data_IF_879060065408
#
_entry.id   IF_879060065408
#
_cell.length_a   1.000
_cell.length_b   1.000
_cell.length_c   1.000
_cell.angle_alpha   90.00
_cell.angle_beta   90.00
_cell.angle_gamma   90.00
#
_symmetry.space_group_name_H-M   'P 1'
#
loop_
_entity.id
_entity.type
_entity.pdbx_description
1 polymer ?
#
# COMPACT_ATOMS: atom_id res chain seq x y z
N UNK A 1 30.99 -36.58 31.90
CA UNK A 1 30.87 -35.05 31.34
C UNK A 1 31.93 -34.85 31.05
N UNK A 2 32.44 -34.52 29.95
CA UNK A 2 33.65 -33.46 29.53
C UNK A 2 33.47 -32.08 29.91
N UNK A 3 34.77 -31.80 30.70
CA UNK A 3 34.84 -30.44 31.02
C UNK A 3 35.19 -29.47 29.81
N UNK A 4 34.37 -28.93 29.51
CA UNK A 4 35.03 -27.40 28.29
C UNK A 4 36.33 -27.67 28.67
N UNK A 5 37.35 -27.50 27.45
CA UNK A 5 38.60 -27.08 27.90
C UNK A 5 38.75 -25.59 28.01
N UNK A 6 39.48 -24.50 28.60
CA UNK A 6 39.50 -23.38 28.25
C UNK A 6 39.88 -23.03 27.05
N UNK A 7 39.59 -21.70 26.23
CA UNK A 7 40.19 -21.02 25.56
C UNK A 7 41.45 -20.96 25.71
N UNK A 8 42.40 -21.28 24.52
CA UNK A 8 43.69 -20.50 24.29
C UNK A 8 44.02 -19.63 24.51
N UNK A 9 43.31 -18.76 23.72
CA UNK A 9 43.04 -16.64 23.55
C UNK A 9 42.80 -16.50 24.69
N UNK A 10 41.80 -16.11 25.34
CA UNK A 10 41.75 -15.39 26.12
C UNK A 10 41.03 -16.40 27.39
N UNK A 11 41.25 -17.63 27.80
CA UNK A 11 40.68 -18.50 29.01
C UNK A 11 39.27 -18.53 29.64
N UNK A 12 38.66 -17.31 28.69
CA UNK A 12 36.75 -17.89 29.03
C UNK A 12 36.44 -19.22 28.67
N UNK A 13 35.58 -20.18 28.83
CA UNK A 13 34.89 -21.45 28.37
C UNK A 13 34.95 -21.57 26.71
N UNK A 14 35.78 -22.60 26.55
CA UNK A 14 35.98 -22.91 25.25
C UNK A 14 34.48 -23.51 24.88
N UNK A 15 34.91 -23.64 23.84
CA UNK A 15 33.55 -24.30 22.64
C UNK A 15 34.03 -25.58 21.81
N UNK A 16 35.09 -26.09 22.33
CA UNK A 16 35.80 -27.28 21.34
C UNK A 16 36.82 -26.49 20.22
N UNK A 17 37.65 -27.51 19.47
CA UNK A 17 38.81 -27.31 18.68
C UNK A 17 38.14 -26.06 17.09
N UNK A 18 39.00 -25.04 17.30
CA UNK A 18 38.32 -24.03 16.21
C UNK A 18 39.37 -23.29 15.12
N UNK A 19 39.85 -23.85 14.27
CA UNK A 19 40.77 -23.62 13.57
C UNK A 19 42.33 -23.82 13.96
N UNK A 20 42.29 -25.22 14.67
CA UNK A 20 43.48 -25.78 15.05
C UNK A 20 43.88 -26.14 16.61
N UNK A 21 42.83 -24.95 17.09
CA UNK A 21 42.94 -24.97 18.84
C UNK A 21 42.16 -24.73 19.48
N UNK A 22 42.10 -24.96 20.80
CA UNK A 22 40.35 -24.79 21.50
C UNK A 22 39.99 -23.20 22.13
N UNK A 23 39.00 -23.10 21.48
CA UNK A 23 38.47 -21.45 21.56
C UNK A 23 36.81 -21.45 21.73
N UNK A 24 36.95 -20.46 22.70
CA UNK A 24 35.46 -19.75 22.99
C UNK A 24 34.90 -19.28 21.27
N UNK A 25 33.47 -19.50 21.21
CA UNK A 25 32.90 -18.69 20.04
C UNK A 25 32.74 -17.05 19.96
N UNK A 26 33.51 -16.25 20.18
CA UNK A 26 34.01 -15.03 20.50
C UNK A 26 35.49 -15.16 19.84
N UNK A 27 36.17 -15.79 20.32
CA UNK A 27 37.42 -16.04 19.39
C UNK A 27 37.34 -16.61 18.73
N UNK A 28 36.64 -17.56 17.70
CA UNK A 28 36.86 -18.38 16.86
C UNK A 28 35.83 -17.21 16.01
N UNK A 29 34.89 -16.46 15.83
CA UNK A 29 34.66 -15.74 15.37
C UNK A 29 34.94 -14.17 14.69
N UNK A 30 35.95 -14.18 15.84
CA UNK A 30 36.78 -12.72 15.78
C UNK A 30 38.04 -12.65 14.76
N UNK A 31 38.91 -14.32 14.80
CA UNK A 31 39.82 -14.94 14.15
C UNK A 31 39.44 -15.22 12.43
N UNK A 32 37.91 -15.65 12.16
CA UNK A 32 37.69 -15.56 10.99
C UNK A 32 37.33 -14.51 10.29
N UNK A 33 36.20 -13.40 11.04
CA UNK A 33 36.29 -12.44 10.50
C UNK A 33 37.62 -11.06 10.25
N UNK A 34 38.78 -11.29 10.77
CA UNK A 34 39.83 -10.78 10.89
C UNK A 34 40.76 -11.00 9.58
N UNK A 35 40.65 -12.63 9.19
CA UNK A 35 41.29 -13.05 7.75
C UNK A 35 40.44 -12.83 6.85
N UNK A 36 39.18 -13.31 6.84
CA UNK A 36 38.09 -13.23 5.22
C UNK A 36 37.95 -11.90 4.83
N UNK A 37 38.03 -10.61 5.96
CA UNK A 37 37.84 -9.64 5.81
C UNK A 37 39.41 -8.70 5.73
N UNK A 38 40.25 -9.43 5.63
CA UNK A 38 41.62 -9.07 5.56
C UNK A 38 41.88 -7.61 6.46
N UNK A 39 41.54 -7.74 8.06
CA UNK A 39 41.50 -6.63 8.71
C UNK A 39 42.60 -6.16 9.67
N UNK A 40 42.95 -5.40 9.24
CA UNK A 40 44.51 -4.17 10.11
C UNK A 40 43.55 -3.91 11.39
N UNK A 41 44.49 -4.06 12.22
CA UNK A 41 44.10 -3.11 13.62
C UNK A 41 45.77 -2.52 14.11
N UNK A 42 45.54 -1.53 15.01
CA UNK A 42 46.35 -0.91 15.52
C UNK A 42 46.26 -0.92 16.94
N UNK A 43 47.75 -1.18 17.49
CA UNK A 43 47.62 -1.19 19.14
C UNK A 43 47.19 -0.06 19.68
N UNK A 44 46.74 0.50 20.44
CA UNK A 44 46.71 2.04 21.74
C UNK A 44 48.43 2.25 22.43
N UNK A 45 48.49 1.08 22.79
CA UNK A 45 49.35 0.81 23.80
C UNK A 45 51.04 0.21 22.89
N UNK A 46 51.21 -0.40 23.98
CA UNK A 46 53.17 -1.25 23.57
C UNK A 46 53.03 -2.46 22.98
N UNK A 47 51.81 -3.12 22.71
CA UNK A 47 51.84 -3.67 21.70
C UNK A 47 51.79 -5.13 22.32
N UNK A 48 51.33 -4.74 23.87
CA UNK A 48 51.76 -5.93 25.27
C UNK A 48 50.43 -6.31 26.29
N UNK A 49 49.13 -5.86 25.58
CA UNK A 49 47.83 -5.92 26.18
C UNK A 49 47.91 -7.31 26.71
N UNK A 50 47.62 -7.54 28.12
CA UNK A 50 47.05 -8.56 28.07
C UNK A 50 45.63 -9.03 27.88
N UNK A 51 45.17 -10.30 27.10
CA UNK A 51 43.90 -10.81 26.56
C UNK A 51 43.37 -11.57 27.46
N UNK A 52 44.07 -12.43 28.37
CA UNK A 52 43.79 -13.44 29.27
C UNK A 52 42.59 -13.54 30.28
N UNK A 53 42.43 -12.11 30.52
CA UNK A 53 41.73 -11.09 31.59
C UNK A 53 40.45 -10.72 30.82
N UNK A 54 39.30 -11.14 31.40
CA UNK A 54 38.25 -10.64 30.09
C UNK A 54 37.29 -10.24 31.25
N UNK A 55 37.00 -8.86 31.61
CA UNK A 55 35.93 -7.83 31.88
C UNK A 55 36.15 -6.88 31.14
N UNK A 56 37.08 -6.69 29.75
CA UNK A 56 36.70 -5.23 29.25
C UNK A 56 37.33 -5.17 27.76
N UNK A 57 37.06 -4.58 26.97
CA UNK A 57 36.91 -4.26 25.41
C UNK A 57 38.82 -4.81 25.00
N UNK A 58 39.03 -5.89 24.47
CA UNK A 58 40.26 -6.73 24.70
C UNK A 58 41.00 -6.06 23.47
N UNK A 59 41.83 -5.70 23.27
CA UNK A 59 42.84 -4.92 22.28
C UNK A 59 42.57 -6.03 20.78
N UNK A 60 42.22 -5.16 20.08
CA UNK A 60 41.95 -6.01 18.68
C UNK A 60 43.34 -6.87 18.16
N UNK A 61 44.53 -5.65 17.95
CA UNK A 61 45.49 -5.76 17.34
C UNK A 61 46.54 -7.45 18.23
N UNK A 62 46.77 -7.23 19.50
CA UNK A 62 47.51 -8.02 20.41
C UNK A 62 46.56 -9.62 20.57
N UNK A 63 44.69 -9.37 20.36
CA UNK A 63 44.30 -10.66 20.47
C UNK A 63 44.63 -11.44 19.01
N UNK A 64 44.55 -10.55 18.14
CA UNK A 64 44.48 -11.48 16.67
C UNK A 64 46.16 -11.78 16.70
N UNK A 65 46.90 -11.56 17.28
CA UNK A 65 48.24 -11.62 17.70
C UNK A 65 48.63 -13.25 18.21
N UNK A 66 47.64 -13.03 19.27
CA UNK A 66 47.26 -14.07 20.40
C UNK A 66 46.83 -15.37 19.83
N UNK A 67 45.99 -15.47 18.97
CA UNK A 67 44.90 -16.11 18.55
C UNK A 67 46.21 -16.85 17.09
N UNK A 68 47.21 -15.93 16.65
CA UNK A 68 48.16 -16.50 15.59
C UNK A 68 48.90 -17.47 16.52
N UNK A 69 49.60 -17.16 17.81
CA UNK A 69 50.30 -17.35 18.80
C UNK A 69 50.00 -18.35 19.14
N UNK A 70 48.84 -18.84 19.31
CA UNK A 70 48.22 -20.24 19.79
C UNK A 70 48.65 -21.15 18.64
N UNK A 71 48.84 -21.08 17.53
CA UNK A 71 48.33 -21.83 16.48
C UNK A 71 47.05 -21.99 15.56
N UNK A 72 45.93 -21.03 15.74
CA UNK A 72 44.99 -20.27 14.91
C UNK A 72 45.46 -20.43 13.17
N UNK A 73 44.72 -21.69 12.40
CA UNK A 73 45.76 -21.79 11.20
C UNK A 73 44.47 -21.00 10.36
N UNK A 74 45.17 -19.60 9.71
CA UNK A 74 44.27 -18.89 8.23
C UNK A 74 43.75 -20.12 7.00
N UNK A 75 44.34 -21.32 7.02
CA UNK A 75 44.47 -21.80 5.80
C UNK A 75 42.79 -22.82 6.18
N UNK A 76 42.90 -22.80 7.53
CA UNK A 76 41.03 -23.64 7.66
C UNK A 76 40.26 -22.99 7.66
N UNK A 77 40.70 -21.82 6.90
CA UNK A 77 39.20 -21.00 7.11
C UNK A 77 38.47 -21.06 5.41
N UNK A 78 37.85 -21.69 4.89
CA UNK A 78 37.27 -21.99 3.59
C UNK A 78 36.74 -20.84 2.93
N UNK A 79 37.04 -20.48 1.89
CA UNK A 79 36.79 -19.35 1.20
C UNK A 79 35.26 -19.19 0.80
N UNK A 80 34.80 -20.64 0.42
CA UNK A 80 33.99 -20.67 -0.38
C UNK A 80 32.48 -21.31 0.48
N UNK A 81 31.59 -20.88 0.75
CA UNK A 81 30.12 -22.19 0.68
C UNK A 81 29.29 -21.40 -0.22
N UNK A 82 28.79 -22.60 -0.82
CA UNK A 82 27.52 -22.77 -1.58
C UNK A 82 26.77 -21.79 -1.91
N UNK A 83 26.66 -20.65 -2.93
CA UNK A 83 25.56 -19.47 -2.95
C UNK A 83 24.32 -20.51 -3.02
N UNK A 84 23.58 -20.75 -1.80
CA UNK A 84 22.19 -20.87 -2.17
C UNK A 84 21.73 -19.91 -0.94
N UNK A 85 21.34 -18.61 -1.36
CA UNK A 85 20.63 -17.83 -0.35
C UNK A 85 21.02 -16.52 0.33
N UNK A 86 21.79 -15.89 -0.68
CA UNK A 86 22.15 -14.03 -0.53
C UNK A 86 21.92 -13.83 -1.55
N UNK A 87 21.11 -12.71 -1.65
CA UNK A 87 20.76 -11.44 -2.35
C UNK A 87 21.68 -10.55 -2.43
N UNK A 88 22.28 -10.05 -3.43
CA UNK A 88 23.35 -8.89 -3.63
C UNK A 88 23.33 -7.86 -2.82
N UNK A 89 23.70 -7.41 -1.84
CA UNK A 89 23.84 -5.97 -1.02
C UNK A 89 23.87 -5.26 -2.21
N UNK A 90 23.18 -4.82 -2.59
CA UNK A 90 23.03 -3.42 -3.09
C UNK A 90 23.28 -1.97 -2.23
N UNK A 91 24.60 -1.45 -1.65
CA UNK A 91 24.28 -0.40 -1.03
C UNK A 91 23.14 -0.50 -0.13
N UNK A 92 23.38 -1.27 1.35
CA UNK A 92 22.40 -0.81 2.13
C UNK A 92 22.75 0.83 2.79
N UNK A 93 22.24 1.67 2.60
CA UNK A 93 22.25 2.85 3.40
C UNK A 93 21.37 2.42 5.09
N UNK A 94 21.51 1.60 5.45
CA UNK A 94 20.93 2.33 7.18
C UNK A 94 21.91 1.84 8.21
N UNK A 95 21.95 2.59 8.93
CA UNK A 95 22.51 3.07 10.08
C UNK A 95 22.27 1.85 11.26
N UNK A 96 22.51 1.46 12.08
CA UNK A 96 22.62 0.54 12.99
C UNK A 96 21.73 1.22 14.49
N UNK A 97 20.46 0.43 14.89
CA UNK A 97 19.49 0.80 16.20
C UNK A 97 20.25 0.90 17.38
N UNK A 98 21.05 2.55 17.43
CA UNK A 98 21.04 3.29 18.37
C UNK A 98 20.77 4.82 18.48
N UNK A 99 19.75 4.93 19.23
CA UNK A 99 19.07 6.07 19.82
C UNK A 99 18.11 6.88 18.82
N UNK A 100 17.06 7.02 19.39
CA UNK A 100 15.79 7.88 18.99
C UNK A 100 16.40 8.61 18.35
N UNK A 101 16.54 9.27 16.81
CA UNK A 101 16.81 9.96 15.95
C UNK A 101 15.03 10.60 15.57
N UNK A 102 14.57 11.51 16.29
CA UNK A 102 13.56 12.32 15.61
C UNK A 102 13.60 12.28 14.20
N UNK A 103 12.39 11.65 13.60
CA UNK A 103 12.35 11.92 11.89
C UNK A 103 11.84 13.03 11.65
N UNK A 104 13.07 13.97 11.56
CA UNK A 104 12.68 15.40 10.85
C UNK A 104 12.95 15.42 9.53
N UNK A 105 11.76 14.59 9.10
CA UNK A 105 11.61 15.29 7.77
C UNK A 105 11.02 16.98 7.57
N UNK A 106 11.96 17.57 6.83
CA UNK A 106 11.74 18.65 6.36
C UNK A 106 10.50 18.49 4.57
N UNK A 107 9.36 18.76 4.70
CA UNK A 107 8.26 18.15 3.84
C UNK A 107 7.71 19.67 3.22
N UNK A 108 8.35 20.27 1.75
CA UNK A 108 7.81 20.69 1.03
C UNK A 108 7.10 20.39 0.46
N UNK A 109 5.56 20.87 0.39
CA UNK A 109 4.20 20.52 -0.36
C UNK A 109 4.24 18.96 -0.64
N UNK A 110 3.13 18.16 0.29
CA UNK A 110 3.06 17.13 0.47
C UNK A 110 2.52 16.15 -1.04
N UNK A 111 2.41 15.16 -1.83
CA UNK A 111 1.86 14.59 -2.55
C UNK A 111 0.43 14.42 -2.11
N UNK A 112 -0.09 13.76 -0.95
CA UNK A 112 -1.40 14.18 -0.17
C UNK A 112 -1.85 15.32 -0.11
N UNK A 113 -1.40 16.15 0.21
CA UNK A 113 -2.11 17.81 0.04
C UNK A 113 -2.31 17.58 -0.99
N UNK A 114 -1.52 17.95 -2.10
CA UNK A 114 -2.12 18.67 -3.84
C UNK A 114 -3.26 17.36 -4.10
N UNK A 115 -3.11 15.80 -3.75
CA UNK A 115 -4.71 15.53 -4.03
C UNK A 115 -5.66 15.86 -3.31
N UNK A 116 -5.32 15.88 -2.27
CA UNK A 116 -6.56 16.90 -1.43
C UNK A 116 -6.97 17.87 -2.25
N UNK A 117 -6.23 19.00 -2.51
CA UNK A 117 -6.60 20.23 -2.78
C UNK A 117 -7.40 20.30 -3.79
N UNK A 118 -6.86 19.42 -5.15
CA UNK A 118 -7.85 18.91 -6.36
C UNK A 118 -9.18 17.93 -6.60
N UNK A 119 -9.14 17.12 -4.97
CA UNK A 119 -10.40 16.60 -4.81
C UNK A 119 -11.43 17.82 -4.36
N UNK A 120 -11.49 18.61 -3.53
CA UNK A 120 -11.94 20.06 -3.30
C UNK A 120 -12.53 20.67 -4.31
N UNK A 121 -11.50 20.93 -5.62
CA UNK A 121 -11.81 21.49 -6.83
C UNK A 121 -12.76 20.37 -7.69
N UNK A 122 -12.87 19.20 -7.83
CA UNK A 122 -13.87 18.40 -7.91
C UNK A 122 -14.94 18.45 -7.18
N UNK A 123 -15.10 18.35 -6.08
CA UNK A 123 -16.18 18.73 -5.59
C UNK A 123 -16.84 19.80 -6.01
N UNK A 124 -15.88 21.06 -6.18
CA UNK A 124 -17.01 22.24 -6.54
C UNK A 124 -17.30 22.25 -8.20
N UNK A 125 -16.33 21.14 -8.65
CA UNK A 125 -17.05 20.94 -10.07
C UNK A 125 -18.30 19.93 -10.24
N UNK A 126 -18.36 18.98 -9.92
CA UNK A 126 -19.54 18.44 -9.66
C UNK A 126 -20.78 18.81 -9.16
N UNK A 127 -20.91 20.48 -8.41
CA UNK A 127 -22.06 20.83 -8.08
C UNK A 127 -22.28 21.40 -9.11
N UNK A 128 -21.72 22.06 -10.50
CA UNK A 128 -21.95 22.75 -11.44
C UNK A 128 -22.69 21.14 -12.56
N UNK A 129 -21.50 20.44 -12.70
CA UNK A 129 -21.77 19.21 -13.85
C UNK A 129 -22.66 18.61 -13.16
N UNK A 130 -23.27 18.47 -12.33
CA UNK A 130 -24.26 17.79 -11.73
C UNK A 130 -25.96 18.65 -11.67
N UNK A 131 -25.74 19.55 -11.07
CA UNK A 131 -27.13 20.90 -11.46
C UNK A 131 -27.98 20.84 -12.93
N UNK A 132 -26.97 20.16 -13.89
CA UNK A 132 -27.50 20.68 -14.81
C UNK A 132 -28.39 20.02 -15.33
N UNK A 133 -29.03 18.53 -14.31
CA UNK A 133 -30.72 17.96 -14.70
C UNK A 133 -32.03 18.53 -14.00
N UNK A 134 -31.75 19.86 -14.77
CA UNK A 134 -33.20 20.97 -14.37
C UNK A 134 -33.38 21.60 -12.63
N UNK A 135 -32.60 21.78 -12.07
CA UNK A 135 -32.76 22.23 -10.65
C UNK A 135 -32.66 23.34 -11.17
N UNK A 136 -32.86 24.18 -9.85
CA UNK A 136 -32.64 25.62 -9.98
C UNK A 136 -30.80 25.79 -8.92
N UNK A 137 -29.74 27.08 -9.60
CA UNK A 137 -28.63 27.08 -9.16
C UNK A 137 -28.82 27.22 -7.65
N UNK A 138 -29.75 27.90 -7.28
CA UNK A 138 -29.91 28.62 -5.74
C UNK A 138 -30.52 27.42 -4.82
N UNK A 139 -31.29 26.38 -5.04
CA UNK A 139 -32.11 25.45 -4.25
C UNK A 139 -31.08 24.37 -4.52
N UNK A 140 -30.47 23.52 -3.48
CA UNK A 140 -29.72 22.21 -3.37
C UNK A 140 -31.13 21.46 -3.43
N UNK A 141 -31.42 20.28 -4.32
CA UNK A 141 -32.26 19.24 -3.87
C UNK A 141 -32.26 18.40 -2.50
N UNK A 142 -32.99 18.20 -1.85
CA UNK A 142 -33.44 17.20 -0.70
C UNK A 142 -32.41 15.64 -1.56
N UNK A 143 -31.91 15.10 -0.56
CA UNK A 143 -30.94 13.59 -1.71
C UNK A 143 -32.51 12.84 -1.80
N UNK A 144 -32.61 12.23 -2.87
CA UNK A 144 -33.60 11.20 -4.23
C UNK A 144 -32.84 9.84 -4.16
N UNK A 145 -33.79 8.65 -3.87
CA UNK A 145 -33.28 7.40 -4.60
C UNK A 145 -33.34 7.78 -6.18
N UNK A 146 -31.79 6.91 -6.97
CA UNK A 146 -32.18 7.17 -8.29
C UNK A 146 -32.29 6.07 -8.63
N UNK A 147 -32.48 5.96 -9.97
CA UNK A 147 -32.38 4.28 -10.94
C UNK A 147 -31.30 4.10 -11.33
N UNK A 148 -31.20 2.76 -11.76
CA UNK A 148 -30.75 2.07 -12.69
C UNK A 148 -29.95 2.99 -13.94
N UNK A 149 -30.65 3.74 -14.66
CA UNK A 149 -30.32 4.42 -15.74
C UNK A 149 -29.72 5.53 -15.32
N UNK A 150 -29.81 6.27 -14.32
CA UNK A 150 -29.67 7.68 -14.37
C UNK A 150 -28.03 7.52 -13.64
N UNK A 151 -28.10 6.35 -12.52
CA UNK A 151 -26.91 6.16 -11.99
C UNK A 151 -25.70 6.01 -13.12
N UNK A 152 -26.12 5.20 -13.78
CA UNK A 152 -24.92 4.70 -14.97
C UNK A 152 -24.66 5.38 -15.77
N UNK A 153 -25.12 6.73 -15.92
CA UNK A 153 -25.08 8.32 -16.60
C UNK A 153 -24.52 8.93 -16.04
N UNK A 154 -24.94 9.04 -14.49
CA UNK A 154 -24.07 9.77 -13.69
C UNK A 154 -22.54 9.12 -13.95
N UNK A 155 -22.11 7.78 -13.63
CA UNK A 155 -20.95 7.67 -13.29
C UNK A 155 -20.09 7.37 -15.09
N UNK A 156 -20.89 7.31 -16.21
CA UNK A 156 -20.22 7.71 -16.73
C UNK A 156 -19.46 9.38 -17.31
N UNK A 157 -19.62 10.52 -16.48
CA UNK A 157 -19.70 11.54 -16.35
C UNK A 157 -18.36 11.49 -14.73
N UNK A 158 -18.84 10.87 -14.15
CA UNK A 158 -17.93 10.82 -13.25
C UNK A 158 -16.67 10.19 -13.76
N UNK A 159 -16.65 9.37 -14.95
CA UNK A 159 -15.75 8.69 -15.28
C UNK A 159 -14.26 9.56 -15.75
N UNK A 160 -14.95 10.56 -16.54
CA UNK A 160 -14.37 11.67 -17.17
C UNK A 160 -13.56 12.83 -15.51
N UNK A 161 -14.63 12.80 -14.68
CA UNK A 161 -14.34 14.07 -13.89
C UNK A 161 -13.19 13.62 -13.13
N UNK A 162 -13.08 12.00 -12.43
CA UNK A 162 -12.00 11.43 -12.35
C UNK A 162 -10.68 11.51 -13.30
N UNK A 163 -10.99 11.35 -14.06
CA UNK A 163 -9.91 11.26 -14.85
C UNK A 163 -9.24 12.20 -14.71
N UNK A 164 -9.69 13.94 -15.34
CA UNK A 164 -9.35 14.98 -15.13
C UNK A 164 -8.87 15.77 -13.22
N UNK A 165 -9.16 14.83 -12.50
CA UNK A 165 -9.19 14.89 -11.15
C UNK A 165 -7.70 14.26 -10.89
N UNK A 166 -7.56 12.78 -11.62
CA UNK A 166 -6.28 12.26 -11.40
C UNK A 166 -5.05 12.98 -12.17
N UNK A 167 -5.61 13.38 -13.53
CA UNK A 167 -4.37 14.30 -14.48
C UNK A 167 -4.01 15.47 -13.74
N UNK A 168 -4.60 16.60 -13.33
CA UNK A 168 -4.56 17.68 -12.23
C UNK A 168 -3.71 17.37 -10.92
N UNK A 169 -3.80 15.93 -10.23
CA UNK A 169 -3.07 15.52 -9.28
C UNK A 169 -1.74 15.03 -9.28
N UNK A 170 -1.69 14.57 -10.53
CA UNK A 170 -0.40 13.59 -11.01
C UNK A 170 0.68 13.98 -11.89
N UNK A 171 1.21 15.23 -12.05
CA UNK A 171 1.88 15.31 -12.91
C UNK A 171 2.64 14.69 -13.97
N UNK A 172 2.84 13.39 -13.25
CA UNK A 172 4.03 12.35 -14.26
C UNK A 172 2.86 11.44 -14.75
N UNK A 173 1.36 11.28 -14.41
CA UNK A 173 0.34 11.15 -14.81
C UNK A 173 -0.25 11.11 -16.54
N UNK A 174 0.36 12.69 -16.29
CA UNK A 174 0.16 12.98 -17.82
C UNK A 174 1.10 12.53 -18.48
N UNK A 175 1.95 12.64 -18.30
CA UNK A 175 3.18 12.46 -19.17
C UNK A 175 3.40 10.55 -19.64
N UNK A 176 2.59 9.82 -19.17
CA UNK A 176 2.33 8.00 -19.62
C UNK A 176 1.96 8.32 -20.73
N UNK A 177 2.06 7.14 -21.94
CA UNK A 177 1.35 6.89 -23.19
C UNK A 177 -0.01 6.87 -22.48
N UNK A 178 -0.60 7.07 -23.31
CA UNK A 178 -2.40 6.85 -23.33
C UNK A 178 -2.84 5.58 -22.91
N UNK A 179 -2.48 4.29 -23.80
CA UNK A 179 -2.40 2.70 -23.49
C UNK A 179 -2.37 2.49 -21.81
N UNK A 180 -0.89 3.02 -21.39
CA UNK A 180 -0.78 3.22 -19.61
C UNK A 180 -1.55 3.85 -18.69
N UNK A 181 -2.23 5.22 -19.40
CA UNK A 181 -3.43 5.85 -18.64
C UNK A 181 -4.61 4.90 -18.83
N UNK A 182 -5.16 4.12 -19.74
CA UNK A 182 -6.34 3.39 -20.39
C UNK A 182 -6.16 2.01 -19.24
N UNK A 183 -5.14 1.98 -19.08
CA UNK A 183 -4.96 0.62 -17.88
C UNK A 183 -4.88 0.78 -16.61
N UNK A 184 -4.35 2.04 -16.10
CA UNK A 184 -4.31 2.64 -14.51
C UNK A 184 -5.73 2.81 -14.66
N UNK A 185 -6.41 3.55 -15.37
CA UNK A 185 -7.33 3.93 -14.89
C UNK A 185 -9.00 3.10 -15.19
N UNK A 186 -8.74 1.84 -16.23
CA UNK A 186 -9.88 0.83 -16.54
C UNK A 186 -9.80 0.26 -14.62
N UNK A 187 -8.79 -0.15 -14.28
CA UNK A 187 -8.75 -0.77 -13.06
C UNK A 187 -9.00 0.04 -11.63
N UNK A 188 -9.26 1.46 -11.91
CA UNK A 188 -8.79 2.57 -10.86
C UNK A 188 -10.90 2.69 -10.63
N UNK A 189 -10.82 2.84 -11.78
CA UNK A 189 -12.25 3.85 -11.19
C UNK A 189 -13.42 3.01 -10.63
N UNK A 190 -13.79 1.67 -11.27
CA UNK A 190 -15.23 1.00 -10.18
C UNK A 190 -14.09 1.24 -8.69
N UNK A 191 -13.62 0.63 -8.76
CA UNK A 191 -12.51 0.68 -7.57
C UNK A 191 -12.78 1.86 -6.53
N UNK A 192 -12.10 3.35 -7.45
CA UNK A 192 -12.69 4.22 -6.64
C UNK A 192 -13.73 4.36 -6.17
N UNK A 193 -14.99 4.13 -7.16
CA UNK A 193 -16.22 4.81 -7.26
C UNK A 193 -16.22 3.64 -5.65
N UNK A 194 -16.47 2.65 -5.38
CA UNK A 194 -16.57 1.60 -3.87
C UNK A 194 -16.11 2.41 -2.83
N UNK A 195 -14.49 2.69 -3.03
CA UNK A 195 -14.24 3.56 -2.15
C UNK A 195 -14.37 4.86 -1.88
N UNK A 196 -14.63 5.64 -2.49
CA UNK A 196 -15.26 6.89 -2.41
C UNK A 196 -16.65 6.84 -1.51
N UNK A 197 -17.38 5.91 -1.88
CA UNK A 197 -18.96 5.19 -1.23
C UNK A 197 -18.85 5.05 0.26
N UNK A 198 -17.26 4.08 0.06
CA UNK A 198 -17.90 4.24 1.53
C UNK A 198 -16.81 5.48 2.49
N UNK A 199 -16.14 6.51 1.76
CA UNK A 199 -15.63 7.51 2.24
C UNK A 199 -17.11 8.29 2.83
N UNK A 200 -17.98 8.92 2.22
CA UNK A 200 -19.18 9.29 2.05
C UNK A 200 -20.05 8.71 3.23
N UNK A 201 -19.89 7.43 3.10
CA UNK A 201 -20.90 6.59 4.64
C UNK A 201 -19.61 7.04 5.56
N UNK A 202 -18.88 7.40 5.89
CA UNK A 202 -18.02 7.82 7.19
C UNK A 202 -18.63 9.01 7.16
N UNK A 203 -18.41 10.12 6.28
CA UNK A 203 -18.91 11.50 6.41
C UNK A 203 -20.42 11.90 6.84
N UNK A 204 -21.57 10.50 6.53
CA UNK A 204 -22.70 10.66 6.88
C UNK A 204 -23.12 10.13 7.59
N UNK A 205 -22.09 8.93 8.68
CA UNK A 205 -21.88 8.31 9.88
C UNK A 205 -23.27 7.24 9.05
N UNK A 206 -23.31 6.64 7.93
CA UNK A 206 -24.97 6.03 7.48
C UNK A 206 -24.23 4.93 6.41
N UNK A 207 -24.43 3.95 6.75
CA UNK A 207 -24.62 2.81 5.81
C UNK A 207 -25.31 1.64 4.82
N UNK A 208 -26.88 2.13 5.38
CA UNK A 208 -28.33 1.65 5.03
C UNK A 208 -28.15 2.12 3.50
N UNK A 209 -27.70 3.37 3.17
CA UNK A 209 -28.24 3.36 1.75
C UNK A 209 -26.34 3.85 0.69
N UNK A 210 -26.04 3.65 -0.26
CA UNK A 210 -25.47 4.08 -0.92
C UNK A 210 -25.64 5.41 -1.43
N UNK A 211 -24.50 6.44 -0.43
CA UNK A 211 -24.31 8.04 -2.06
C UNK A 211 -23.61 8.00 -2.60
N UNK A 212 -24.19 8.90 -3.28
CA UNK A 212 -23.61 9.03 -5.02
C UNK A 212 -22.77 10.64 -4.96
N UNK A 213 -22.14 10.64 -5.93
CA UNK A 213 -21.21 11.91 -6.04
C UNK A 213 -21.88 13.19 -6.03
N UNK A 214 -22.99 12.97 -6.83
CA UNK A 214 -24.32 13.96 -7.14
C UNK A 214 -25.06 14.57 -5.47
N UNK A 215 -24.63 14.00 -4.68
CA UNK A 215 -25.45 13.82 -3.74
C UNK A 215 -26.93 13.16 -3.41
N UNK A 216 -27.44 12.36 -4.18
CA UNK A 216 -28.28 11.48 -4.46
C UNK A 216 -27.57 9.83 -3.61
N UNK A 217 -29.00 8.98 -3.66
CA UNK A 217 -28.60 7.67 -3.37
C UNK A 217 -29.04 6.42 -3.77
N UNK A 218 -28.51 5.37 -4.06
CA UNK A 218 -29.23 4.48 -4.39
C UNK A 218 -29.95 3.15 -3.26
N UNK A 219 -31.06 2.94 -2.92
CA UNK A 219 -31.41 2.21 -1.81
C UNK A 219 -31.17 0.46 -1.91
N UNK A 220 -30.25 0.34 -1.03
CA UNK A 220 -30.03 -0.60 -1.21
C UNK A 220 -30.68 -1.99 -0.42
N UNK A 221 -31.76 -1.43 0.28
CA UNK A 221 -33.15 -1.88 0.68
C UNK A 221 -33.91 -2.35 -0.11
N UNK A 222 -34.69 -1.51 -0.77
CA UNK A 222 -35.17 -1.59 -2.21
C UNK A 222 -34.74 -1.18 -3.38
N UNK A 223 -33.79 -2.22 -3.96
CA UNK A 223 -32.63 -2.55 -5.02
C UNK A 223 -34.51 -2.45 -6.32
N UNK A 224 -35.37 -3.01 -5.95
CA UNK A 224 -36.77 -2.74 -7.00
C UNK A 224 -37.20 -1.37 -7.52
N UNK A 225 -36.95 -0.75 -6.52
CA UNK A 225 -36.66 0.96 -7.06
C UNK A 225 -35.70 1.54 -7.85
N UNK A 226 -34.80 0.25 -7.23
CA UNK A 226 -33.65 1.57 -7.99
C UNK A 226 -33.20 0.61 -9.53
N UNK A 227 -33.86 -0.46 -9.83
CA UNK A 227 -33.91 -0.96 -11.08
C UNK A 227 -35.41 -1.14 -11.49
N UNK A 228 -35.91 0.16 -11.28
CA UNK A 228 -37.61 0.44 -11.97
C UNK A 228 -37.47 0.93 -13.17
N UNK A 229 -37.93 0.42 -14.10
CA UNK A 229 -38.07 0.80 -15.60
C UNK A 229 -39.46 1.18 -15.80
N UNK A 230 -40.04 2.07 -15.99
CA UNK A 230 -41.12 3.06 -16.20
C UNK A 230 -41.74 2.17 -17.59
N UNK A 231 -40.64 1.76 -18.47
CA UNK A 231 -40.86 1.83 -20.41
C UNK A 231 -41.36 0.31 -20.55
N UNK A 232 -40.58 -0.72 -19.34
CA UNK A 232 -40.79 -1.87 -19.40
C UNK A 232 -40.03 -2.98 -20.62
N UNK A 233 -38.91 -1.65 -20.94
CA UNK A 233 -37.93 -2.00 -22.15
C UNK A 233 -36.75 -3.39 -21.68
N UNK A 234 -36.83 -3.49 -19.97
CA UNK A 234 -35.89 -4.17 -20.36
C UNK A 234 -36.01 -5.69 -19.97
N UNK A 235 -35.70 -6.64 -21.28
CA UNK A 235 -35.97 -8.37 -20.77
C UNK A 235 -35.78 -8.93 -20.16
N UNK A 236 -35.88 -8.10 -18.28
CA UNK A 236 -36.09 -8.75 -17.01
C UNK A 236 -36.97 -7.46 -16.29
N UNK A 237 -37.53 -8.44 -15.12
CA UNK A 237 -38.25 -7.67 -14.17
C UNK A 237 -37.08 -6.74 -13.58
N UNK A 238 -38.06 -5.71 -12.78
CA UNK A 238 -37.20 -5.12 -11.97
C UNK A 238 -36.85 -6.35 -10.33
N UNK A 239 -37.72 -7.09 -10.46
CA UNK A 239 -37.73 -7.94 -9.07
C UNK A 239 -36.67 -9.42 -9.55
N UNK A 240 -36.94 -9.48 -10.40
CA UNK A 240 -35.19 -10.71 -11.03
C UNK A 240 -33.84 -10.01 -11.22
N UNK A 241 -33.86 -8.29 -11.89
CA UNK A 241 -32.31 -7.92 -11.48
C UNK A 241 -32.04 -7.34 -10.09
N UNK A 242 -33.06 -6.76 -9.47
CA UNK A 242 -33.06 -6.81 -7.56
C UNK A 242 -32.47 -8.02 -7.24
N UNK A 243 -32.76 -9.32 -7.18
CA UNK A 243 -32.44 -10.80 -7.09
C UNK A 243 -30.74 -10.71 -7.46
N UNK A 244 -30.92 -11.06 -8.83
CA UNK A 244 -29.36 -10.96 -9.75
C UNK A 244 -28.41 -10.49 -9.58
N UNK A 245 -28.47 -9.23 -8.74
CA UNK A 245 -27.40 -7.94 -9.05
C UNK A 245 -27.25 -7.36 -7.53
N UNK A 246 -28.11 -7.92 -6.40
CA UNK A 246 -27.58 -7.49 -5.13
C UNK A 246 -26.73 -8.07 -4.70
N UNK A 247 -25.61 -8.64 -5.37
CA UNK A 247 -24.57 -8.79 -5.12
C UNK A 247 -23.58 -7.29 -4.68
N UNK A 248 -23.92 -6.95 -5.80
CA UNK A 248 -23.03 -5.53 -5.85
C UNK A 248 -23.04 -4.51 -4.64
N UNK A 249 -24.45 -4.47 -4.12
CA UNK A 249 -24.87 -3.34 -3.02
C UNK A 249 -24.27 -4.32 -1.72
N UNK A 250 -24.76 -5.11 -1.69
CA UNK A 250 -24.40 -6.37 -0.44
C UNK A 250 -22.67 -6.16 -0.30
N UNK A 251 -22.20 -6.68 -0.93
CA UNK A 251 -20.72 -6.83 -1.36
C UNK A 251 -20.24 -5.30 -0.58
N UNK A 252 -20.51 -4.05 -1.16
CA UNK A 252 -20.31 -3.19 -1.30
C UNK A 252 -20.19 -2.48 0.26
N UNK A 253 -21.54 -2.94 0.99
CA UNK A 253 -22.14 -2.17 2.78
C UNK A 253 -20.80 -3.09 3.29
N UNK A 254 -20.70 -4.67 3.01
CA UNK A 254 -19.59 -5.08 3.84
C UNK A 254 -18.49 -5.20 3.59
N UNK A 255 -17.83 -5.04 2.15
CA UNK A 255 -16.54 -5.34 2.08
C UNK A 255 -16.06 -3.55 2.21
N UNK A 256 -16.84 -2.68 2.11
CA UNK A 256 -16.04 -1.54 1.75
C UNK A 256 -16.94 -0.42 3.25
N UNK A 257 -18.33 -0.42 2.85
CA UNK A 257 -19.12 1.05 4.11
C UNK A 257 -18.98 0.29 5.26
N UNK A 258 -19.18 -0.49 5.78
CA UNK A 258 -19.16 -1.30 7.18
C UNK A 258 -17.42 -0.96 7.75
N UNK A 259 -16.16 -1.70 6.65
CA UNK A 259 -15.19 -1.40 7.54
C UNK A 259 -14.74 -0.11 7.78
N UNK A 260 -14.59 0.42 6.67
CA UNK A 260 -13.94 2.25 6.85
C UNK A 260 -15.01 2.72 7.81
N UNK A 261 -16.04 2.95 7.87
CA UNK A 261 -16.73 3.78 9.23
C UNK A 261 -16.34 3.35 10.34
N UNK A 262 -16.17 1.73 10.69
CA UNK A 262 -15.39 0.93 12.00
C UNK A 262 -14.17 1.99 12.16
N UNK A 263 -13.14 1.90 11.03
CA UNK A 263 -12.01 2.26 11.24
C UNK A 263 -12.07 3.85 11.33
N UNK A 264 -13.15 4.30 11.07
CA UNK A 264 -13.27 5.73 10.78
C UNK A 264 -12.26 6.74 9.75
N UNK A 265 -12.72 6.07 8.55
CA UNK A 265 -11.46 6.71 7.72
C UNK A 265 -11.13 8.32 7.66
N UNK A 266 -10.43 8.62 7.84
CA UNK A 266 -10.10 10.11 7.27
C UNK A 266 -10.25 10.44 5.95
N UNK A 267 -10.26 11.74 5.80
CA UNK A 267 -9.73 12.00 3.98
C UNK A 267 -8.98 11.93 3.91
N UNK A 268 -7.63 12.21 4.71
CA UNK A 268 -6.47 11.68 4.07
C UNK A 268 -5.70 10.32 4.10
N UNK A 269 -6.83 9.40 4.79
CA UNK A 269 -6.31 8.32 4.43
C UNK A 269 -6.92 7.80 3.31
N UNK A 270 -8.27 8.13 2.73
CA UNK A 270 -9.02 7.58 1.59
C UNK A 270 -7.77 7.82 0.57
N UNK A 271 -7.70 9.48 0.36
CA UNK A 271 -7.42 9.80 -0.51
C UNK A 271 -5.36 9.27 -0.65
N UNK A 272 -4.79 8.60 0.32
CA UNK A 272 -4.15 7.86 0.30
C UNK A 272 -4.59 6.66 -0.42
N UNK A 273 -5.46 6.20 0.28
CA UNK A 273 -5.98 4.73 -0.40
C UNK A 273 -6.12 4.85 -2.04
N UNK A 274 -6.54 5.69 -2.36
CA UNK A 274 -6.87 6.30 -3.72
C UNK A 274 -5.73 5.82 -4.57
N UNK A 275 -4.63 6.96 -3.99
CA UNK A 275 -3.41 7.11 -4.55
C UNK A 275 -3.00 5.60 -4.86
N UNK A 276 -3.02 5.04 -4.32
CA UNK A 276 -2.39 3.57 -3.98
C UNK A 276 -2.89 2.23 -5.28
N UNK A 277 -4.43 2.90 -5.10
CA UNK A 277 -5.26 1.83 -6.14
C UNK A 277 -4.85 2.44 -7.01
N UNK A 278 -4.59 3.59 -7.72
CA UNK A 278 -4.69 4.08 -8.40
C UNK A 278 -3.14 3.74 -9.19
N UNK A 279 -2.31 3.82 -8.69
CA UNK A 279 -0.52 3.26 -9.24
C UNK A 279 -0.35 1.60 -8.28
N UNK A 280 -1.38 0.77 -9.39
CA UNK A 280 -1.04 -0.51 -9.07
C UNK A 280 0.46 -1.00 -9.99
N UNK A 281 0.61 -1.29 -9.19
CA UNK A 281 1.99 -2.50 -10.06
C UNK A 281 2.17 -4.04 -11.18
N UNK A 282 0.42 -4.58 -10.60
CA UNK A 282 0.78 -6.02 -11.58
C UNK A 282 -0.55 -5.95 -12.23
N UNK A 283 -0.82 -4.93 -12.90
CA UNK A 283 -1.63 -4.65 -13.49
C UNK A 283 -1.27 -5.52 -15.42
N UNK A 284 -1.89 -6.44 -16.11
CA UNK A 284 -1.41 -6.82 -17.61
C UNK A 284 -1.58 -5.67 -18.58
N UNK A 285 -0.43 -5.52 -19.25
CA UNK A 285 0.04 -4.86 -20.35
C UNK A 285 0.84 -3.60 -19.85
N UNK A 286 1.01 -3.11 -18.40
CA UNK A 286 1.75 -2.63 -17.78
C UNK A 286 2.99 -2.36 -18.68
N UNK A 287 4.23 -1.15 -19.09
CA UNK A 287 5.09 -0.89 -19.43
C UNK A 287 6.05 -0.97 -17.97
N UNK A 288 7.01 -0.88 -18.40
CA UNK A 288 8.41 -1.27 -17.63
C UNK A 288 8.40 0.32 -16.47
N UNK A 289 8.75 1.57 -17.43
CA UNK A 289 8.12 2.40 -17.28
C UNK A 289 7.16 3.15 -16.21
N UNK A 290 6.13 2.84 -16.09
CA UNK A 290 4.63 3.06 -15.79
C UNK A 290 4.89 2.58 -14.28
N UNK A 291 5.30 0.54 -14.52
CA UNK A 291 5.93 0.01 -13.24
C UNK A 291 6.15 0.84 -12.51
N UNK A 292 7.53 1.56 -12.61
CA UNK A 292 8.61 2.19 -11.86
C UNK A 292 7.59 3.82 -11.21
N UNK A 293 6.99 4.55 -12.15
CA UNK A 293 6.30 5.30 -12.17
C UNK A 293 5.07 5.28 -10.48
N UNK A 294 4.78 4.35 -10.91
CA UNK A 294 3.72 3.61 -9.78
C UNK A 294 4.43 3.53 -8.03
N UNK A 295 5.88 2.51 -8.41
CA UNK A 295 6.71 2.33 -7.66
C UNK A 295 6.71 3.88 -6.84
N UNK A 296 7.56 4.43 -7.22
CA UNK A 296 7.67 6.05 -6.84
C UNK A 296 6.45 6.91 -5.79
N UNK A 297 5.03 6.70 -6.38
CA UNK A 297 4.77 7.61 -6.09
C UNK A 297 3.61 6.66 -5.30
N UNK A 298 3.49 5.64 -5.28
CA UNK A 298 3.10 4.56 -3.88
C UNK A 298 4.32 4.25 -2.51
N UNK A 299 5.62 5.15 -2.59
CA UNK A 299 6.33 4.98 -2.16
C UNK A 299 6.20 6.11 -1.28
N UNK A 300 5.92 7.39 -1.94
CA UNK A 300 5.95 8.87 -1.27
C UNK A 300 5.26 8.94 -0.58
N UNK A 301 3.82 8.29 -1.36
CA UNK A 301 2.39 8.08 -0.27
C UNK A 301 2.41 7.28 1.05
N UNK A 302 3.47 6.46 1.35
CA UNK A 302 3.50 5.35 2.26
C UNK A 302 4.15 5.93 3.14
N UNK A 303 5.47 6.67 2.47
CA UNK A 303 6.30 7.45 3.23
C UNK A 303 5.48 8.69 3.98
N UNK A 304 4.77 9.53 3.38
CA UNK A 304 4.11 10.59 3.87
C UNK A 304 3.03 9.71 5.01
N UNK A 305 2.10 8.94 4.77
CA UNK A 305 1.41 7.58 5.89
C UNK A 305 2.04 7.91 7.23
N UNK A 306 3.30 7.30 7.15
CA UNK A 306 4.51 7.24 7.96
C UNK A 306 4.40 8.31 8.54
N UNK A 307 4.67 8.99 7.70
CA UNK A 307 5.15 10.49 8.73
C UNK A 307 3.76 11.39 9.73
N UNK A 308 2.59 11.26 8.74
CA UNK A 308 1.25 11.96 9.26
C UNK A 308 1.13 11.21 10.43
N UNK A 309 0.74 9.88 10.99
CA UNK A 309 0.92 9.06 12.12
C UNK A 309 2.02 9.34 13.17
N UNK A 310 3.24 9.12 12.56
CA UNK A 310 4.38 9.04 13.36
C UNK A 310 4.00 10.61 14.44
N UNK A 311 3.84 11.52 13.84
CA UNK A 311 3.25 13.57 14.27
C UNK A 311 2.27 13.17 15.15
N UNK A 312 1.03 12.38 14.74
CA UNK A 312 -0.20 12.45 15.35
C UNK A 312 0.00 12.14 16.94
N UNK A 313 0.49 12.42 17.90
CA UNK A 313 0.47 12.00 19.53
C UNK A 313 -0.35 10.94 19.78
N UNK A 314 -1.24 10.43 19.68
CA UNK A 314 -2.38 10.11 19.92
C UNK A 314 -2.53 8.54 19.48
N UNK A 315 -1.90 7.98 18.55
CA UNK A 315 -1.88 6.22 18.21
C UNK A 315 -0.78 5.38 18.88
N UNK A 316 -0.77 5.23 19.95
CA UNK A 316 -0.47 4.32 20.81
C UNK A 316 0.75 2.85 19.95
N UNK A 317 -0.45 2.79 18.57
CA UNK A 317 0.37 2.37 17.66
C UNK A 317 0.26 2.35 16.20
N UNK A 318 1.06 3.57 15.90
CA UNK A 318 0.84 4.14 14.25
C UNK A 318 1.06 3.19 13.07
N UNK A 319 1.92 2.24 13.32
CA UNK A 319 1.96 0.99 12.70
C UNK A 319 0.68 0.00 12.47
N UNK A 320 0.47 -0.03 13.42
CA UNK A 320 -1.25 -0.79 13.29
C UNK A 320 -2.55 -0.05 12.55
N UNK A 321 -2.38 1.04 13.04
CA UNK A 321 -3.23 2.04 12.36
C UNK A 321 -3.04 2.19 10.59
N UNK A 322 -1.34 2.08 10.54
CA UNK A 322 -1.49 2.18 8.92
C UNK A 322 -2.03 0.84 8.58
N UNK A 323 -1.43 -0.05 9.14
CA UNK A 323 -1.85 -1.65 8.39
C UNK A 323 -3.71 -1.68 8.62
N UNK A 324 -4.04 -1.49 9.36
CA UNK A 324 -5.80 -1.56 9.35
C UNK A 324 -6.19 -0.73 8.14
N UNK A 325 -5.55 0.43 7.79
CA UNK A 325 -6.13 1.33 6.83
C UNK A 325 -5.85 0.42 5.66
N UNK A 326 -4.37 0.24 5.29
CA UNK A 326 -4.09 -0.50 4.22
C UNK A 326 -4.86 -1.97 3.76
N UNK A 327 -5.02 -2.60 4.88
CA UNK A 327 -5.98 -3.94 4.30
C UNK A 327 -7.34 -3.47 4.23
N UNK A 328 -7.87 -2.34 3.93
CA UNK A 328 -9.30 -2.21 3.15
C UNK A 328 -9.04 -2.51 1.70
N UNK A 329 -8.04 -1.72 0.87
CA UNK A 329 -7.39 -1.80 -0.13
C UNK A 329 -8.11 -3.54 -0.96
N UNK A 330 -7.79 -4.73 -0.61
CA UNK A 330 -8.05 -5.99 -1.23
C UNK A 330 -9.85 -6.33 -0.89
N UNK A 331 -10.33 -5.33 0.52
CA UNK A 331 -11.57 -5.30 0.53
C UNK A 331 -12.31 -4.85 -0.78
N UNK A 332 -12.08 -3.78 -1.08
CA UNK A 332 -12.28 -2.82 -2.13
C UNK A 332 -12.20 -3.38 -3.26
N UNK A 333 -11.35 -3.62 -3.47
CA UNK A 333 -10.83 -4.32 -4.89
C UNK A 333 -12.07 -5.90 -4.93
N UNK A 334 -12.48 -6.36 -3.53
CA UNK A 334 -13.24 -8.12 -3.92
C UNK A 334 -14.65 -7.23 -3.91
N UNK A 335 -14.73 -5.37 -3.84
CA UNK A 335 -16.27 -5.18 -3.73
C UNK A 335 -16.29 -5.39 -5.69
N UNK A 336 -15.30 -4.66 -6.04
CA UNK A 336 -15.13 -3.74 -7.15
C UNK A 336 -15.30 -5.17 -8.36
N UNK A 337 -14.83 -6.03 -8.07
CA UNK A 337 -14.76 -7.50 -8.79
C UNK A 337 -16.67 -8.06 -8.75
N UNK A 338 -17.00 -8.19 -7.79
CA UNK A 338 -17.96 -8.32 -7.75
C UNK A 338 -19.24 -7.05 -8.36
N UNK A 339 -18.43 -5.97 -8.92
CA UNK A 339 -19.58 -5.14 -9.24
C UNK A 339 -19.36 -5.15 -10.96
N UNK A 340 -17.80 -5.24 -11.24
CA UNK A 340 -17.66 -5.71 -12.75
C UNK A 340 -18.26 -7.16 -12.98
N UNK A 341 -18.38 -7.98 -12.70
CA UNK A 341 -19.08 -9.07 -12.76
C UNK A 341 -20.74 -8.96 -12.89
N UNK A 342 -21.16 -8.28 -11.95
CA UNK A 342 -22.44 -7.97 -12.21
C UNK A 342 -23.33 -7.28 -13.08
N UNK A 343 -22.15 -6.23 -13.52
CA UNK A 343 -21.97 -5.19 -15.54
C UNK A 343 -21.88 -6.24 -16.35
N UNK A 344 -21.01 -7.19 -16.14
CA UNK A 344 -20.82 -8.43 -17.77
C UNK A 344 -22.16 -9.23 -17.59
N UNK A 345 -22.39 -9.51 -16.58
CA UNK A 345 -23.50 -10.24 -16.64
C UNK A 345 -24.90 -9.86 -17.31
N UNK A 346 -25.07 -8.27 -17.04
CA UNK A 346 -25.84 -7.59 -17.50
C UNK A 346 -25.61 -7.34 -19.02
N UNK A 347 -24.86 -7.08 -18.86
CA UNK A 347 -24.09 -6.71 -20.76
C UNK A 347 -24.55 -8.34 -21.37
N UNK A 348 -24.39 -9.11 -20.63
CA UNK A 348 -24.20 -10.52 -21.60
C UNK A 348 -25.98 -10.82 -21.87
N UNK A 349 -26.68 -10.05 -20.83
CA UNK A 349 -28.20 -10.94 -20.76
C UNK A 349 -28.96 -9.94 -21.66
N UNK A 350 -28.02 -8.95 -22.45
CA UNK A 350 -28.98 -7.49 -22.76
C UNK A 350 -29.70 -6.90 -21.86
N UNK A 351 -29.52 -6.99 -20.45
CA UNK A 351 -30.60 -6.44 -19.17
C UNK A 351 -29.87 -5.47 -18.45
N UNK A 352 -30.44 -4.54 -18.07
CA UNK A 352 -29.72 -3.53 -17.70
C UNK A 352 -27.87 -3.26 -17.99
N UNK A 353 -27.99 -3.22 -19.05
CA UNK A 353 -26.88 -3.30 -19.66
C UNK A 353 -26.22 -1.54 -19.44
N UNK A 354 -24.80 -1.40 -18.85
CA UNK A 354 -24.57 -0.22 -18.88
C UNK A 354 -24.25 0.53 -20.50
N UNK A 355 -24.34 1.50 -20.28
CA UNK A 355 -23.51 2.76 -22.06
C UNK A 355 -22.90 1.70 -22.66
N UNK A 356 -22.50 1.75 -23.80
CA UNK A 356 -21.63 1.26 -24.01
C UNK A 356 -20.16 2.02 -23.88
N UNK A 357 -20.12 2.86 -23.88
CA UNK A 357 -18.84 3.61 -23.31
C UNK A 357 -18.49 4.01 -21.94
N UNK A 358 -19.29 3.58 -21.27
CA UNK A 358 -19.31 3.84 -19.80
C UNK A 358 -18.57 1.75 -19.77
N UNK A 359 -19.25 1.14 -20.27
CA UNK A 359 -18.80 -0.25 -20.22
C UNK A 359 -17.59 -0.40 -20.93
N UNK A 360 -16.84 -0.10 -21.99
CA UNK A 360 -15.91 0.11 -22.45
C UNK A 360 -14.71 0.20 -21.77
N UNK A 361 -14.82 1.71 -21.15
CA UNK A 361 -14.08 2.55 -20.30
C UNK A 361 -13.54 2.02 -18.96
N UNK A 362 -14.65 0.97 -18.24
CA UNK A 362 -14.39 0.30 -17.25
C UNK A 362 -13.86 -1.00 -17.55
N UNK A 363 -14.51 -2.02 -18.49
CA UNK A 363 -14.11 -3.24 -18.60
C UNK A 363 -13.47 -4.06 -19.74
N UNK A 364 -12.68 -2.42 -20.84
CA UNK A 364 -11.86 -2.39 -22.04
C UNK A 364 -13.18 -2.48 -23.21
N UNK A 365 -12.02 -3.06 -23.84
CA UNK A 365 -13.26 -3.03 -25.72
C UNK A 365 -12.66 -4.35 -25.77
N UNK A 366 -13.72 -5.00 -26.01
CA UNK A 366 -13.95 -6.45 -26.44
C UNK A 366 -13.86 -6.92 -27.82
#
# INVERSE_FOLDING_TARGET
MMSASPCEVCLARGNGKHFGVDACRGCTSFFRRTVVNKRQYKCSEDESCDIENSESLLCKKCRFEKCLKVGMKKESIQNHRDIYGRRNPQKSILPSPSTSSKLQYPIPTTIISTIKQNYSQLQNVRVVVHAMEGGSMFLKPAPRGQSYKETYRLLLREFYLVADWISNSFPHFTELPTSQKDILLRNFYLTFYNLEAGFFACQKSRVDIWFLPNGNFINCHNLESFYHDENNMQPMTSADAAKLFKGTCTGCKRNVLIPMLRENVTQFEFLALAALILFDTGLEGQSDSCIELCRKVRNKVQKEMIYHYSTMRKTEDFALRMANILSIIPSVQKASQKMQEDLELGHLFNAYSAEKTFFENCMGKR
#
